data_IF_036864548177
#
_entry.id   IF_036864548177
#
_cell.length_a   1.000
_cell.length_b   1.000
_cell.length_c   1.000
_cell.angle_alpha   90.00
_cell.angle_beta   90.00
_cell.angle_gamma   90.00
#
_symmetry.space_group_name_H-M   'P 1'
#
loop_
_entity.id
_entity.type
_entity.pdbx_description
1 polymer ?
#
# COMPACT_ATOMS: atom_id res chain seq x y z
N UNK A 1 -18.76 -6.14 -24.24
CA UNK A 1 -19.74 -6.43 -23.01
C UNK A 1 -19.30 -5.08 -22.20
N UNK A 2 -20.74 -4.64 -21.40
CA UNK A 2 -20.18 -3.05 -20.78
C UNK A 2 -20.40 -4.03 -18.97
N UNK A 3 -19.13 -3.98 -18.57
CA UNK A 3 -18.83 -4.12 -17.38
C UNK A 3 -19.64 -3.37 -15.75
N UNK A 4 -20.69 -4.21 -15.43
CA UNK A 4 -21.56 -3.04 -14.83
C UNK A 4 -21.19 -2.51 -13.65
N UNK A 5 -19.84 -3.18 -12.59
CA UNK A 5 -19.21 -3.32 -11.87
C UNK A 5 -17.73 -3.99 -11.92
N UNK A 6 -16.76 -3.81 -11.86
CA UNK A 6 -15.26 -4.19 -11.89
C UNK A 6 -15.11 -4.70 -10.48
N UNK A 7 -14.86 -5.75 -10.05
CA UNK A 7 -14.35 -6.43 -8.85
C UNK A 7 -13.12 -7.78 -8.93
N UNK A 8 -12.25 -7.25 -7.90
CA UNK A 8 -11.03 -7.57 -7.66
C UNK A 8 -10.76 -8.12 -6.29
N UNK A 9 -11.42 -9.16 -5.77
CA UNK A 9 -11.37 -10.11 -4.70
C UNK A 9 -9.55 -10.08 -4.40
N UNK A 10 -8.27 -10.42 -5.11
CA UNK A 10 -7.16 -10.12 -4.62
C UNK A 10 -6.64 -8.97 -5.32
N UNK A 11 -6.59 -7.99 -4.42
CA UNK A 11 -5.97 -6.62 -5.27
C UNK A 11 -4.57 -6.70 -4.94
N UNK A 12 -3.72 -7.18 -4.49
CA UNK A 12 -2.33 -6.32 -4.40
C UNK A 12 -1.74 -5.64 -4.39
N UNK A 13 -1.15 -5.33 -5.55
CA UNK A 13 -0.39 -3.64 -5.99
C UNK A 13 -1.80 -3.13 -7.26
N UNK A 14 -2.94 -3.58 -7.17
CA UNK A 14 -3.85 -2.53 -7.70
C UNK A 14 -3.90 -2.46 -9.40
N UNK A 15 -2.71 -3.00 -10.10
CA UNK A 15 -2.37 -2.29 -11.25
C UNK A 15 -3.60 -3.02 -11.93
N UNK A 16 -4.33 -3.92 -11.89
CA UNK A 16 -5.76 -4.17 -12.84
C UNK A 16 -6.93 -3.35 -12.72
N UNK A 17 -7.05 -3.08 -11.42
CA UNK A 17 -8.42 -2.10 -11.19
C UNK A 17 -8.26 -0.42 -11.12
N UNK A 18 -6.23 -0.04 -11.45
CA UNK A 18 -6.32 1.49 -12.10
C UNK A 18 -5.33 1.38 -12.95
N UNK A 19 -5.45 0.37 -14.17
CA UNK A 19 -5.18 0.17 -15.19
C UNK A 19 -6.74 0.73 -16.33
N UNK A 20 -7.79 -0.01 -15.57
CA UNK A 20 -9.30 -0.11 -15.63
C UNK A 20 -9.98 1.29 -15.74
N UNK A 21 -9.38 1.37 -14.42
CA UNK A 21 -10.15 2.94 -14.15
C UNK A 21 -11.58 2.82 -14.11
N UNK A 22 -12.40 2.08 -13.69
CA UNK A 22 -14.08 1.88 -13.86
C UNK A 22 -14.61 2.74 -13.09
N UNK A 23 -15.70 2.94 -13.83
CA UNK A 23 -16.91 3.69 -12.97
C UNK A 23 -17.45 3.17 -11.79
N UNK A 24 -17.17 2.18 -11.67
CA UNK A 24 -17.55 1.15 -10.31
C UNK A 24 -17.05 0.31 -10.17
N UNK A 25 -15.85 0.14 -9.31
CA UNK A 25 -14.76 -0.84 -8.75
C UNK A 25 -14.67 -1.34 -7.25
N UNK A 26 -14.79 -2.31 -7.34
CA UNK A 26 -14.75 -3.01 -5.55
C UNK A 26 -13.08 -3.84 -5.84
N UNK A 27 -11.99 -3.22 -4.86
CA UNK A 27 -10.77 -4.19 -4.51
C UNK A 27 -11.23 -4.06 -3.29
N UNK A 28 -10.65 -5.91 -2.86
CA UNK A 28 -10.19 -5.90 -1.80
C UNK A 28 -9.23 -7.18 -1.91
N UNK A 29 -8.93 -7.36 -0.27
CA UNK A 29 -7.69 -8.11 0.31
C UNK A 29 -7.80 -8.40 1.97
N UNK A 30 -7.17 -9.63 1.87
CA UNK A 30 -7.80 -9.99 3.38
C UNK A 30 -5.95 -8.98 4.75
N UNK A 31 -5.16 -8.23 3.28
CA UNK A 31 -3.96 -7.46 4.17
C UNK A 31 -4.61 -6.59 4.47
N UNK A 32 -4.99 -6.00 5.71
CA UNK A 32 -5.56 -5.09 6.36
C UNK A 32 -4.27 -3.32 5.70
N UNK A 33 -3.26 -3.63 6.35
CA UNK A 33 -2.63 -2.60 5.89
C UNK A 33 -2.15 -2.19 4.94
N UNK A 34 -2.55 -2.99 3.52
CA UNK A 34 -2.85 -2.65 2.09
C UNK A 34 -3.73 -1.93 2.12
N UNK A 35 -4.99 -2.28 2.36
CA UNK A 35 -6.19 -1.71 2.18
C UNK A 35 -6.47 -0.46 2.67
N UNK A 36 -5.71 -0.31 3.75
CA UNK A 36 -5.75 0.82 4.64
C UNK A 36 -4.86 1.90 3.40
N UNK A 37 -4.39 1.75 2.63
CA UNK A 37 -3.14 2.57 1.88
C UNK A 37 -4.35 2.87 0.54
N UNK A 38 -4.79 1.66 0.04
CA UNK A 38 -5.61 2.00 -0.69
C UNK A 38 -7.24 3.40 -0.40
N UNK A 39 -7.37 2.78 0.65
CA UNK A 39 -8.63 3.63 1.78
C UNK A 39 -8.00 5.17 1.75
N UNK A 40 -6.91 5.44 2.29
CA UNK A 40 -6.11 6.66 2.16
C UNK A 40 -6.08 7.09 1.41
N UNK A 41 -5.24 6.45 0.20
CA UNK A 41 -4.99 6.78 -1.36
C UNK A 41 -6.34 7.44 -1.90
N UNK A 42 -7.76 7.08 -1.73
CA UNK A 42 -8.95 7.70 -2.37
C UNK A 42 -9.42 8.64 -1.22
N UNK A 43 -9.30 8.42 -0.24
CA UNK A 43 -9.98 9.39 0.78
C UNK A 43 -9.43 10.66 0.97
N UNK A 44 -7.95 10.36 1.04
CA UNK A 44 -7.34 11.60 1.34
C UNK A 44 -5.48 11.63 1.08
N UNK A 45 -5.45 11.82 -0.60
CA UNK A 45 -4.17 11.78 -0.50
C UNK A 45 -3.14 12.77 -0.30
N UNK A 46 -3.28 13.53 0.03
CA UNK A 46 -2.13 14.53 0.77
C UNK A 46 -1.74 13.44 2.03
N UNK A 47 -2.38 13.34 3.32
CA UNK A 47 -1.70 12.74 4.01
C UNK A 47 -1.51 11.45 4.02
N UNK A 48 -1.61 10.46 2.56
CA UNK A 48 -0.63 9.30 1.92
C UNK A 48 1.02 10.20 1.88
N UNK A 49 0.67 11.34 1.32
CA UNK A 49 1.80 11.73 0.93
C UNK A 49 2.74 12.10 2.08
N UNK A 50 2.10 12.88 3.10
CA UNK A 50 2.60 13.43 4.43
C UNK A 50 3.44 12.21 5.03
N UNK A 51 2.30 11.12 5.42
CA UNK A 51 2.55 9.54 5.41
C UNK A 51 4.27 9.10 4.80
N UNK A 52 4.21 8.97 4.29
CA UNK A 52 5.65 8.59 3.79
C UNK A 52 6.47 9.68 3.53
N UNK A 53 6.48 11.02 3.71
CA UNK A 53 7.73 12.22 3.14
C UNK A 53 8.23 11.74 5.00
N UNK A 54 7.29 11.89 6.04
CA UNK A 54 7.41 11.93 7.25
C UNK A 54 8.77 10.73 7.39
N UNK A 55 8.55 9.16 7.13
CA UNK A 55 9.03 8.45 7.02
C UNK A 55 10.08 8.27 6.39
N UNK A 56 10.54 9.34 5.40
CA UNK A 56 11.32 9.29 4.26
C UNK A 56 12.70 10.31 4.87
N UNK A 57 11.82 11.22 5.63
CA UNK A 57 13.04 12.28 6.52
C UNK A 57 14.03 11.74 7.22
N UNK A 58 13.38 10.39 7.85
CA UNK A 58 14.52 9.86 8.55
C UNK A 58 15.70 9.43 7.77
N UNK A 59 15.76 9.37 7.08
CA UNK A 59 17.11 8.88 5.98
C UNK A 59 17.64 9.67 5.99
N UNK A 60 17.76 11.32 5.97
CA UNK A 60 18.57 12.64 6.10
C UNK A 60 19.15 12.43 7.72
N UNK A 61 18.08 12.19 8.63
CA UNK A 61 18.66 11.75 10.00
C UNK A 61 19.55 10.42 10.60
N UNK A 62 19.00 9.56 10.20
CA UNK A 62 20.04 8.38 10.74
C UNK A 62 20.71 7.69 9.25
N UNK A 63 20.61 7.97 8.27
CA UNK A 63 21.03 7.07 7.03
C UNK A 63 19.69 6.03 6.84
N UNK A 64 19.67 5.20 5.69
CA UNK A 64 18.87 4.78 5.04
C UNK A 64 18.62 3.05 5.95
N UNK A 65 19.56 2.46 6.34
CA UNK A 65 19.51 1.03 6.99
C UNK A 65 18.84 1.45 8.03
N UNK A 66 19.38 2.55 8.91
CA UNK A 66 18.76 2.47 10.01
C UNK A 66 17.64 3.10 10.15
N UNK A 67 17.11 4.33 9.48
CA UNK A 67 15.88 4.29 9.01
C UNK A 67 14.72 3.55 9.44
N UNK A 68 15.33 2.66 7.88
CA UNK A 68 14.74 1.23 7.92
C UNK A 68 14.10 0.63 8.41
N UNK A 69 15.37 0.44 9.27
CA UNK A 69 15.21 -0.66 11.07
C UNK A 69 14.33 -0.08 11.77
N UNK A 70 14.37 1.06 12.09
CA UNK A 70 13.69 1.90 12.91
C UNK A 70 12.01 1.87 12.35
N UNK A 71 11.19 2.24 11.31
CA UNK A 71 10.24 1.94 10.53
C UNK A 71 9.62 0.47 10.76
N UNK A 72 10.97 -0.46 10.44
CA UNK A 72 10.58 -2.04 10.10
C UNK A 72 9.86 -2.61 11.54
N UNK A 73 11.04 -1.85 12.89
CA UNK A 73 10.55 -2.13 14.30
C UNK A 73 8.97 -1.53 14.66
N UNK A 74 8.84 -0.16 14.34
CA UNK A 74 8.02 -0.16 14.63
C UNK A 74 6.93 -0.63 14.04
N UNK A 75 6.61 -1.45 12.69
CA UNK A 75 5.71 -1.64 11.93
C UNK A 75 5.26 -3.05 12.64
N UNK A 76 6.29 -3.86 12.92
CA UNK A 76 6.59 -5.01 13.78
C UNK A 76 5.94 -4.81 15.25
N UNK A 77 6.26 -4.08 15.87
CA UNK A 77 4.97 -3.81 16.89
C UNK A 77 3.45 -3.36 16.83
N UNK A 78 3.13 -2.42 15.95
CA UNK A 78 1.97 -1.96 15.50
C UNK A 78 1.88 -1.95 13.55
N UNK A 79 1.24 -2.95 12.93
CA UNK A 79 1.03 -3.14 11.90
C UNK A 79 0.21 -1.88 11.44
N UNK A 80 0.56 -1.21 10.81
CA UNK A 80 0.18 0.18 10.16
C UNK A 80 0.13 0.40 8.62
N UNK A 81 -0.57 1.69 7.63
CA UNK A 81 -0.49 1.74 6.64
C UNK A 81 1.13 2.34 6.22
N UNK A 82 1.17 3.44 7.29
CA UNK A 82 2.02 4.74 6.95
C UNK A 82 3.46 3.41 6.74
N UNK A 83 3.71 2.88 7.72
CA UNK A 83 5.06 2.24 7.96
C UNK A 83 5.16 1.03 6.74
N UNK A 84 4.13 0.38 6.55
CA UNK A 84 4.18 -0.41 5.41
C UNK A 84 4.63 0.41 3.97
N UNK A 85 3.79 1.47 3.42
CA UNK A 85 4.17 2.46 2.50
C UNK A 85 5.71 2.64 2.76
N UNK A 86 6.00 3.05 3.32
CA UNK A 86 7.42 2.91 3.13
C UNK A 86 8.60 1.70 3.02
N UNK A 87 8.30 0.70 3.80
CA UNK A 87 8.59 -0.53 3.43
C UNK A 87 8.60 -1.31 2.41
N UNK A 88 7.38 -0.98 1.80
CA UNK A 88 7.27 -1.67 0.54
C UNK A 88 7.95 -0.58 -0.67
N UNK A 89 8.55 0.21 -0.54
CA UNK A 89 9.42 1.18 -1.37
C UNK A 89 10.79 1.14 -0.86
N UNK A 90 11.23 0.50 0.19
CA UNK A 90 12.36 0.36 1.15
C UNK A 90 13.02 -0.99 0.78
N UNK A 91 12.56 -2.35 0.99
CA UNK A 91 12.70 -3.36 1.18
C UNK A 91 13.46 -4.09 0.22
N UNK A 92 14.33 -5.07 0.19
CA UNK A 92 14.91 -5.94 -0.82
C UNK A 92 13.86 -6.80 -1.85
N UNK A 93 13.82 -6.20 -2.77
CA UNK A 93 13.60 -6.54 -4.59
C UNK A 93 11.51 -6.04 -4.22
N UNK A 94 11.48 -5.58 -3.15
CA UNK A 94 10.02 -4.89 -3.28
C UNK A 94 9.59 -6.36 -2.63
N UNK A 95 9.98 -6.82 -2.07
CA UNK A 95 9.26 -8.08 -1.46
C UNK A 95 8.85 -8.09 -0.34
N UNK A 96 7.69 -8.49 0.25
CA UNK A 96 6.89 -8.24 1.78
C UNK A 96 6.52 -9.05 2.22
N UNK A 97 7.48 -9.51 3.25
CA UNK A 97 7.23 -11.31 3.63
C UNK A 97 7.25 -11.30 5.35
N UNK A 98 6.71 -11.96 5.73
CA UNK A 98 6.41 -12.00 7.09
C UNK A 98 6.97 -13.44 7.53
N UNK A 99 7.12 -13.84 9.00
CA UNK A 99 7.69 -14.74 9.31
C UNK A 99 6.41 -15.37 10.17
N UNK A 100 6.05 -16.87 10.41
CA UNK A 100 5.17 -17.52 10.52
C UNK A 100 5.05 -17.39 12.22
N UNK A 101 6.32 -17.42 12.43
CA UNK A 101 6.66 -17.40 14.05
C UNK A 101 5.87 -16.28 14.98
N UNK A 102 5.93 -15.03 14.00
CA UNK A 102 5.29 -14.26 15.20
C UNK A 102 4.93 -12.97 14.38
N UNK A 103 4.41 -12.93 12.82
CA UNK A 103 3.82 -12.13 11.82
C UNK A 103 5.08 -10.74 11.57
N UNK A 104 6.32 -11.05 11.95
CA UNK A 104 7.12 -10.29 11.70
C UNK A 104 7.63 -10.23 10.56
N UNK A 105 7.51 -8.99 9.58
CA UNK A 105 8.10 -8.46 8.33
C UNK A 105 9.82 -8.88 8.21
N UNK A 106 9.86 -9.40 7.58
CA UNK A 106 11.40 -10.20 7.83
C UNK A 106 11.98 -9.37 6.48
N UNK A 107 11.98 -9.11 5.74
CA UNK A 107 12.46 -8.62 4.52
C UNK A 107 13.78 -7.60 5.16
N UNK A 108 15.10 -7.70 4.44
CA UNK A 108 16.07 -6.35 4.68
C UNK A 108 15.49 -5.51 3.72
N UNK A 109 16.08 -4.51 4.37
CA UNK A 109 16.80 -2.77 3.62
C UNK A 109 17.23 -3.08 2.18
N UNK A 110 16.76 -2.74 1.32
CA UNK A 110 17.36 -2.56 -0.39
C UNK A 110 18.24 -2.12 -0.35
N UNK A 111 18.95 -2.12 -1.41
CA UNK A 111 19.90 -1.49 -2.13
C UNK A 111 19.90 0.10 -2.77
N UNK A 112 18.77 -0.07 -3.24
CA UNK A 112 18.17 0.69 -4.15
C UNK A 112 17.57 2.14 -3.15
N UNK A 113 18.09 3.37 -3.74
CA UNK A 113 17.55 4.80 -3.09
C UNK A 113 16.19 4.65 -2.79
N UNK A 114 15.25 4.39 -2.03
CA UNK A 114 13.36 4.87 -2.04
C UNK A 114 13.04 6.22 -3.10
N UNK A 115 11.89 5.89 -3.77
CA UNK A 115 11.26 6.66 -4.14
C UNK A 115 11.52 8.19 -3.36
N UNK A 116 11.81 9.72 -3.85
CA UNK A 116 11.55 10.64 -3.33
C UNK A 116 10.28 10.83 -3.23
N UNK A 117 9.89 11.93 -2.05
CA UNK A 117 8.36 12.50 -1.90
C UNK A 117 8.15 12.77 -2.96
N UNK A 118 8.36 13.85 -3.88
CA UNK A 118 8.10 14.60 -4.54
C UNK A 118 7.77 13.90 -6.05
N UNK A 119 8.70 12.61 -6.18
CA UNK A 119 7.74 11.66 -7.30
C UNK A 119 7.37 10.59 -6.75
N UNK A 120 6.82 10.64 -5.98
CA UNK A 120 6.12 9.57 -4.82
C UNK A 120 4.74 10.19 -4.88
N UNK A 121 4.46 11.88 -4.52
CA UNK A 121 3.60 12.53 -4.73
C UNK A 121 3.03 12.04 -6.13
N UNK A 122 3.68 12.81 -7.02
CA UNK A 122 3.03 12.56 -8.43
C UNK A 122 2.46 11.10 -8.67
N UNK A 123 2.99 10.24 -8.30
CA UNK A 123 2.32 8.64 -8.11
C UNK A 123 1.21 8.54 -7.34
N UNK A 124 0.86 9.82 -6.56
CA UNK A 124 -0.42 9.34 -5.45
C UNK A 124 -1.56 9.82 -6.46
N UNK A 125 -1.00 11.20 -6.55
CA UNK A 125 -2.11 11.85 -7.52
C UNK A 125 -2.60 11.46 -8.65
N UNK A 126 -1.65 10.87 -9.47
CA UNK A 126 -2.33 10.18 -10.65
C UNK A 126 -3.18 8.80 -10.60
N UNK A 127 -2.86 7.82 -9.23
CA UNK A 127 -3.34 6.59 -8.84
C UNK A 127 -5.00 6.88 -8.14
N UNK A 128 -4.34 8.06 -7.04
CA UNK A 128 -6.29 8.94 -6.72
C UNK A 128 -6.65 8.85 -8.00
N UNK A 129 -6.86 9.50 -8.82
CA UNK A 129 -7.74 9.81 -10.19
C UNK A 129 -8.33 8.35 -11.03
N UNK A 130 -7.13 7.84 -10.90
CA UNK A 130 -7.53 6.17 -11.51
C UNK A 130 -8.58 5.20 -10.80
N UNK A 131 -8.45 5.57 -9.36
CA UNK A 131 -9.29 4.53 -8.07
C UNK A 131 -10.22 5.35 -7.73
N UNK A 132 -11.03 6.62 -8.29
CA UNK A 132 -11.88 7.77 -7.42
C UNK A 132 -13.22 7.15 -7.55
N UNK A 133 -13.85 6.16 -8.05
CA UNK A 133 -14.57 5.56 -8.60
C UNK A 133 -14.84 4.32 -7.87
N UNK A 134 -13.84 3.83 -7.06
CA UNK A 134 -13.39 1.97 -6.60
C UNK A 134 -14.03 2.37 -5.02
N UNK A 135 -14.19 1.09 -4.56
CA UNK A 135 -14.16 1.31 -2.83
C UNK A 135 -13.24 -0.38 -2.95
N UNK A 136 -12.28 -0.13 -1.55
CA UNK A 136 -11.26 -0.86 -0.84
C UNK A 136 -11.66 -1.61 0.12
N UNK A 137 -12.18 -2.77 0.30
CA UNK A 137 -12.56 -3.33 0.96
C UNK A 137 -11.46 -4.98 2.28
N UNK A 138 -11.73 -4.47 3.35
CA UNK A 138 -10.94 -5.69 4.07
C UNK A 138 -11.46 -6.94 4.16
N UNK A 139 -11.46 -7.81 3.00
CA UNK A 139 -12.40 -9.03 3.02
C UNK A 139 -11.73 -9.94 2.74
N UNK A 140 -11.47 -11.16 3.18
CA UNK A 140 -11.29 -12.50 2.42
C UNK A 140 -12.41 -12.67 1.07
N UNK A 141 -11.48 -13.57 0.18
CA UNK A 141 -11.33 -14.08 -1.48
C UNK A 141 -13.11 -14.37 -1.18
N UNK A 142 -13.83 -15.24 -0.33
CA UNK A 142 -15.42 -16.06 -0.01
C UNK A 142 -16.34 -14.68 0.19
N UNK A 143 -16.18 -14.24 1.38
CA UNK A 143 -16.86 -13.03 1.02
C UNK A 143 -16.73 -12.06 -0.07
N UNK A 144 -15.59 -11.50 -0.60
CA UNK A 144 -15.56 -10.88 -1.98
C UNK A 144 -16.12 -11.50 -2.79
N UNK A 145 -16.54 -12.84 -3.10
CA UNK A 145 -16.98 -13.04 -4.11
C UNK A 145 -18.74 -13.52 -3.59
N UNK A 146 -19.09 -13.73 -2.24
CA UNK A 146 -20.30 -13.47 -1.98
C UNK A 146 -21.26 -12.35 -2.38
N UNK A 147 -20.74 -11.31 -1.82
CA UNK A 147 -20.44 -10.17 -2.43
C UNK A 147 -21.26 -9.52 -3.52
N UNK A 148 -20.83 -10.60 -4.96
CA UNK A 148 -20.55 -10.45 -6.15
C UNK A 148 -22.21 -10.92 -7.13
N UNK A 149 -22.52 -11.83 -5.95
CA UNK A 149 -24.01 -12.24 -6.31
C UNK A 149 -24.88 -11.23 -6.38
#
# INVERSE_FOLDING_TARGET
KKIKAYREPFLGSGAVIATLSPQKGIGSDIFKPLIDIFQKLKSNPDELILDYTENYALIEKFGKEKAYEIIKSSYNLNPNPKDLLFLSRSCYGGVVRFRKVDAYMSTPCGIHNPLSPKSFAERVYSWSNRVADCEFLNLNYKDAFDAAE
#
